data_IF_865733607579
#
_entry.id   IF_865733607579
#
_cell.length_a   1.000
_cell.length_b   1.000
_cell.length_c   1.000
_cell.angle_alpha   90.00
_cell.angle_beta   90.00
_cell.angle_gamma   90.00
#
_symmetry.space_group_name_H-M   'P 1'
#
loop_
_entity.id
_entity.type
_entity.pdbx_description
1 polymer ?
#
# COMPACT_ATOMS: atom_id res chain seq x y z
N UNK A 1 -3.20 16.93 -35.77
CA UNK A 1 -2.18 16.91 -34.30
C UNK A 1 -2.89 15.60 -33.93
N UNK A 2 -2.48 14.01 -34.34
CA UNK A 2 -3.12 12.61 -33.61
C UNK A 2 -2.98 12.84 -32.00
N UNK A 3 -4.32 12.71 -31.30
CA UNK A 3 -4.54 12.50 -29.92
C UNK A 3 -3.99 10.79 -29.77
N UNK A 4 -2.66 10.39 -29.55
CA UNK A 4 -2.71 8.73 -29.12
C UNK A 4 -3.12 8.91 -27.90
N UNK A 5 -4.09 8.23 -28.52
CA UNK A 5 -5.21 7.40 -26.81
C UNK A 5 -3.80 7.19 -26.15
N UNK A 6 -3.77 7.70 -24.88
CA UNK A 6 -2.79 7.27 -23.99
C UNK A 6 -3.58 5.79 -23.40
N UNK A 7 -2.88 4.79 -23.66
CA UNK A 7 -3.40 3.39 -23.04
C UNK A 7 -2.28 2.59 -22.07
N UNK A 8 -3.05 2.96 -21.12
CA UNK A 8 -2.56 2.29 -20.10
C UNK A 8 -2.55 0.43 -20.22
N UNK A 9 -1.34 0.39 -19.84
CA UNK A 9 -0.72 -1.12 -19.97
C UNK A 9 -1.68 -2.47 -19.30
N UNK A 10 -2.44 -2.86 -19.45
CA UNK A 10 -2.99 -4.45 -18.68
C UNK A 10 -3.07 -4.93 -17.51
N UNK A 11 -1.21 -5.12 -17.25
CA UNK A 11 -0.70 -5.38 -16.40
C UNK A 11 -0.76 -4.09 -15.17
N UNK A 12 -0.98 -2.89 -15.51
CA UNK A 12 -1.40 -1.92 -14.24
C UNK A 12 -2.66 -1.79 -14.20
N UNK A 13 -3.49 -1.71 -14.88
CA UNK A 13 -4.86 -1.85 -14.60
C UNK A 13 -5.52 -3.16 -13.90
N UNK A 14 -4.31 -4.26 -13.57
CA UNK A 14 -4.69 -5.01 -12.72
C UNK A 14 -4.38 -4.56 -11.37
N UNK A 15 -3.74 -3.63 -10.87
CA UNK A 15 -3.21 -2.62 -10.01
C UNK A 15 -4.20 -2.25 -9.03
N UNK A 16 -5.35 -1.84 -9.90
CA UNK A 16 -6.52 -1.71 -9.40
C UNK A 16 -7.29 -1.99 -8.76
N UNK A 17 -7.45 -3.85 -8.95
CA UNK A 17 -7.97 -4.34 -8.11
C UNK A 17 -7.92 -4.39 -6.76
N UNK A 18 -6.75 -3.79 -6.34
CA UNK A 18 -6.24 -3.26 -5.13
C UNK A 18 -6.35 -2.78 -4.20
N UNK A 19 -6.68 -1.20 -5.13
CA UNK A 19 -7.64 -0.27 -4.68
C UNK A 19 -8.63 -0.09 -4.79
N UNK A 20 -9.54 -0.81 -4.79
CA UNK A 20 -11.27 -0.78 -4.24
C UNK A 20 -11.35 -0.40 -2.92
N UNK A 21 -10.97 -1.22 -2.13
CA UNK A 21 -11.15 -1.31 -0.92
C UNK A 21 -10.20 -1.53 0.28
N UNK A 22 -9.73 -0.07 0.94
CA UNK A 22 -8.53 -0.40 1.79
C UNK A 22 -8.86 -1.17 3.12
N UNK A 23 -10.09 -1.58 3.62
CA UNK A 23 -10.78 -2.50 4.73
C UNK A 23 -10.68 -3.94 4.61
N UNK A 24 -11.18 -4.17 3.31
CA UNK A 24 -11.10 -5.48 2.65
C UNK A 24 -9.35 -6.10 2.40
N UNK A 25 -8.51 -5.10 1.92
CA UNK A 25 -7.50 -5.76 1.71
C UNK A 25 -6.67 -5.49 3.38
N UNK A 26 -6.78 -5.06 4.25
CA UNK A 26 -6.37 -4.95 5.68
C UNK A 26 -6.98 -6.12 6.24
N UNK A 27 -7.90 -6.69 5.75
CA UNK A 27 -8.79 -7.50 6.86
C UNK A 27 -7.93 -8.94 6.50
N UNK A 28 -8.12 -9.00 4.60
CA UNK A 28 -7.62 -10.24 4.59
C UNK A 28 -6.11 -10.58 4.49
N UNK A 29 -5.08 -9.22 4.64
CA UNK A 29 -3.57 -9.14 5.05
C UNK A 29 -3.50 -9.41 7.05
N UNK A 30 -4.33 -9.44 7.71
CA UNK A 30 -4.55 -9.84 9.14
C UNK A 30 -5.06 -11.52 9.01
N UNK A 31 -6.01 -11.93 8.45
CA UNK A 31 -6.40 -13.07 8.39
C UNK A 31 -5.09 -13.84 7.98
N UNK A 32 -4.30 -13.80 6.54
CA UNK A 32 -3.12 -14.57 6.58
C UNK A 32 -2.26 -14.67 7.76
N UNK A 33 -1.80 -13.20 8.10
CA UNK A 33 -0.81 -13.88 9.22
C UNK A 33 -1.78 -14.02 10.67
N UNK A 34 -3.02 -14.05 10.53
CA UNK A 34 -3.40 -14.96 11.54
C UNK A 34 -3.58 -16.58 11.48
N UNK A 35 -3.70 -16.93 10.43
CA UNK A 35 -3.86 -18.45 9.75
C UNK A 35 -2.46 -18.79 9.77
N UNK A 36 -1.04 -18.35 9.62
CA UNK A 36 0.08 -18.52 9.73
C UNK A 36 0.33 -18.74 10.62
N UNK A 37 0.11 -17.36 11.84
CA UNK A 37 0.99 -17.80 13.03
C UNK A 37 -0.01 -19.01 13.72
N UNK A 38 -1.45 -19.23 13.65
CA UNK A 38 -1.99 -20.34 14.38
C UNK A 38 -1.48 -21.48 13.67
N UNK A 39 -1.16 -21.93 12.72
CA UNK A 39 -0.52 -22.98 11.82
C UNK A 39 1.23 -23.54 12.67
N UNK A 40 1.71 -22.03 12.77
CA UNK A 40 2.91 -22.15 13.76
C UNK A 40 2.86 -22.60 14.49
N UNK A 41 2.13 -22.26 15.52
CA UNK A 41 1.86 -22.23 17.26
C UNK A 41 1.49 -24.20 16.95
N UNK A 42 1.24 -24.51 16.00
CA UNK A 42 0.40 -25.98 16.06
C UNK A 42 1.17 -26.88 15.52
N UNK A 43 1.70 -26.74 14.74
CA UNK A 43 3.40 -27.57 14.42
C UNK A 43 4.66 -27.72 15.04
N UNK A 44 4.69 -26.03 15.74
CA UNK A 44 5.95 -25.76 16.27
C UNK A 44 6.53 -25.16 15.67
N UNK A 45 6.34 -25.11 13.83
CA UNK A 45 7.30 -24.46 12.82
C UNK A 45 7.01 -23.12 12.64
N UNK A 46 7.97 -22.37 13.39
CA UNK A 46 7.84 -21.01 12.56
C UNK A 46 8.45 -20.72 11.55
N UNK A 47 8.95 -21.48 10.67
CA UNK A 47 8.88 -21.33 9.55
C UNK A 47 7.65 -21.12 8.52
N UNK A 48 6.50 -21.70 9.18
CA UNK A 48 5.18 -21.41 8.35
C UNK A 48 5.11 -19.49 8.77
N UNK A 49 5.62 -18.90 9.68
CA UNK A 49 5.00 -17.82 10.11
C UNK A 49 5.77 -16.90 9.34
N UNK A 50 7.11 -17.01 9.18
CA UNK A 50 8.01 -16.92 7.98
C UNK A 50 7.68 -16.65 6.89
N UNK A 51 6.82 -17.18 6.04
CA UNK A 51 6.78 -17.78 4.64
C UNK A 51 5.11 -16.68 4.55
N UNK A 52 4.83 -16.54 6.21
CA UNK A 52 3.22 -16.06 5.86
C UNK A 52 4.00 -14.44 5.70
N UNK A 53 4.91 -13.87 6.54
CA UNK A 53 6.04 -13.11 6.76
C UNK A 53 6.18 -12.03 4.81
N UNK A 54 6.81 -12.97 4.51
CA UNK A 54 7.08 -13.03 3.04
C UNK A 54 5.73 -12.79 2.50
N UNK A 55 4.72 -13.51 2.64
CA UNK A 55 3.57 -13.05 1.78
C UNK A 55 2.43 -11.60 1.74
N UNK A 56 2.61 -11.50 3.52
CA UNK A 56 2.67 -10.09 4.22
C UNK A 56 3.41 -8.90 3.45
N UNK A 57 4.77 -9.12 3.22
CA UNK A 57 5.83 -8.32 2.37
C UNK A 57 5.02 -8.23 1.09
N UNK A 58 5.05 -8.69 0.50
CA UNK A 58 4.62 -8.84 -0.88
C UNK A 58 3.18 -8.00 -1.15
N UNK A 59 2.36 -8.19 -0.49
CA UNK A 59 0.33 -7.65 -0.50
C UNK A 59 0.90 -6.81 -0.22
N UNK A 60 1.84 -6.14 0.54
CA UNK A 60 1.79 -4.50 1.21
C UNK A 60 2.45 -3.82 0.14
N UNK A 61 3.49 -4.21 -0.54
CA UNK A 61 4.44 -3.73 -1.08
C UNK A 61 3.38 -3.69 -2.46
N UNK A 62 2.80 -4.51 -3.36
CA UNK A 62 2.08 -4.16 -4.12
C UNK A 62 0.43 -3.65 -3.65
N UNK A 63 0.14 -3.49 -2.48
CA UNK A 63 -0.71 -2.17 -2.49
C UNK A 63 -0.14 -1.12 -2.58
N UNK A 64 1.06 -0.79 -1.68
CA UNK A 64 1.81 0.88 -1.80
C UNK A 64 2.40 0.93 -3.15
N UNK A 65 2.38 0.30 -4.38
CA UNK A 65 2.54 0.50 -5.67
C UNK A 65 1.53 0.67 -6.15
N UNK A 66 0.32 -0.37 -5.85
CA UNK A 66 -0.93 0.52 -6.99
C UNK A 66 -1.64 1.69 -6.45
N UNK A 67 -1.40 2.42 -4.63
CA UNK A 67 -1.92 3.60 -4.70
C UNK A 67 -0.53 4.94 -5.14
N UNK A 68 0.52 4.43 -5.70
CA UNK A 68 1.61 5.14 -6.11
C UNK A 68 1.54 5.38 -7.95
N UNK A 69 0.92 4.69 -8.58
CA UNK A 69 0.97 4.24 -9.82
C UNK A 69 -0.31 4.73 -10.32
N UNK A 70 -0.65 5.18 -11.36
CA UNK A 70 -1.91 6.14 -11.90
C UNK A 70 -2.82 5.08 -12.44
N UNK A 71 -3.78 4.17 -12.64
CA UNK A 71 -4.02 3.13 -12.36
C UNK A 71 -5.32 2.90 -13.82
N UNK A 72 -5.92 4.33 -14.08
CA UNK A 72 -6.98 3.94 -15.06
C UNK A 72 -6.58 5.54 -16.01
N UNK A 73 -6.70 6.10 -16.79
CA UNK A 73 -6.87 7.20 -17.80
C UNK A 73 -6.63 8.45 -17.39
N UNK A 74 -8.13 8.56 -16.47
CA UNK A 74 -8.80 9.56 -15.71
C UNK A 74 -7.61 10.13 -14.99
N UNK A 75 -6.96 9.05 -14.13
CA UNK A 75 -5.91 9.68 -13.30
C UNK A 75 -4.36 9.87 -13.28
N UNK A 76 -4.59 8.85 -14.60
CA UNK A 76 -3.02 9.85 -15.47
C UNK A 76 -2.92 10.61 -16.31
N UNK A 77 -4.53 11.46 -16.52
CA UNK A 77 -4.10 12.60 -17.03
C UNK A 77 -4.28 13.45 -16.02
N UNK A 78 -4.92 13.26 -14.89
CA UNK A 78 -4.86 13.94 -13.65
C UNK A 78 -3.69 14.16 -13.16
N UNK A 79 -2.33 13.43 -13.35
CA UNK A 79 -1.13 13.19 -12.54
C UNK A 79 -0.47 13.88 -13.98
N UNK A 80 -0.73 13.95 -14.41
CA UNK A 80 0.42 14.72 -15.88
C UNK A 80 -0.28 15.88 -16.03
N UNK A 81 -1.75 16.49 -15.03
CA UNK A 81 -1.80 18.16 -14.88
C UNK A 81 -1.35 18.72 -13.85
N UNK A 82 -0.57 17.50 -12.96
CA UNK A 82 0.07 17.99 -11.75
C UNK A 82 1.31 18.03 -11.95
N UNK A 83 2.03 17.30 -13.00
CA UNK A 83 3.93 17.71 -12.75
C UNK A 83 4.06 18.34 -14.22
N UNK A 84 3.07 18.67 -15.70
CA UNK A 84 3.10 19.29 -16.21
C UNK A 84 2.03 20.25 -16.36
N UNK A 85 2.00 21.33 -15.42
CA UNK A 85 1.47 22.68 -15.53
C UNK A 85 1.29 23.33 -16.70
N UNK A 86 0.45 23.08 -17.50
CA UNK A 86 0.44 23.82 -19.01
C UNK A 86 0.43 25.20 -18.34
N UNK A 87 1.46 25.96 -18.91
CA UNK A 87 2.45 26.78 -18.23
C UNK A 87 1.12 28.31 -18.90
N UNK A 88 -0.16 28.40 -19.52
CA UNK A 88 -0.74 28.73 -19.78
C UNK A 88 -2.18 29.30 -18.21
N UNK A 89 -2.06 28.03 -17.41
CA UNK A 89 -2.86 28.74 -16.03
C UNK A 89 -1.90 29.08 -14.98
N UNK A 90 -0.59 30.01 -15.26
CA UNK A 90 0.13 30.61 -14.71
C UNK A 90 -0.02 31.71 -15.67
N UNK A 91 -1.60 31.99 -15.54
CA UNK A 91 -1.37 33.91 -15.32
C UNK A 91 -0.11 34.72 -15.26
N UNK A 92 0.08 35.15 -15.76
CA UNK A 92 1.03 36.69 -15.80
C UNK A 92 0.51 37.57 -15.16
N UNK A 93 -0.67 37.97 -14.65
CA UNK A 93 -1.36 38.85 -13.17
C UNK A 93 -1.58 37.88 -12.01
N UNK A 94 -1.17 38.52 -11.13
CA UNK A 94 -1.33 37.57 -9.75
C UNK A 94 -2.73 37.90 -9.58
N UNK A 95 -3.74 36.92 -9.76
CA UNK A 95 -4.99 36.27 -9.87
C UNK A 95 -5.05 36.27 -8.42
N UNK A 96 -5.75 37.15 -7.78
CA UNK A 96 -6.33 37.22 -6.32
C UNK A 96 -7.48 35.72 -6.10
N UNK A 97 -6.50 34.78 -5.38
CA UNK A 97 -7.02 33.49 -5.46
C UNK A 97 -8.25 33.41 -4.91
N UNK A 98 -9.31 33.20 -5.72
CA UNK A 98 -10.97 33.66 -5.68
C UNK A 98 -11.16 31.66 -4.18
N UNK A 99 -12.28 32.02 -3.39
CA UNK A 99 -12.78 31.00 -2.46
C UNK A 99 -12.64 30.22 -2.91
N UNK A 100 -13.12 29.63 -4.40
CA UNK A 100 -13.27 28.57 -4.90
C UNK A 100 -11.93 27.76 -5.16
N UNK A 101 -11.10 28.14 -5.71
CA UNK A 101 -9.52 28.37 -5.58
C UNK A 101 -9.13 27.26 -4.48
N UNK A 102 -9.44 28.14 -2.68
CA UNK A 102 -8.63 27.67 -1.77
C UNK A 102 -9.56 26.95 -1.67
N UNK A 103 -10.80 26.26 -1.76
CA UNK A 103 -11.21 25.02 -1.01
C UNK A 103 -11.02 24.05 -1.91
N UNK A 104 -10.53 24.48 -3.31
CA UNK A 104 -10.19 22.84 -4.22
C UNK A 104 -8.63 22.87 -3.42
N UNK A 105 -8.13 23.47 -3.21
CA UNK A 105 -6.14 23.85 -3.14
C UNK A 105 -6.61 22.58 -2.04
N UNK A 106 -7.46 23.08 -0.51
CA UNK A 106 -7.38 21.98 0.81
C UNK A 106 -8.25 21.49 0.37
N UNK A 107 -9.24 20.91 -0.36
CA UNK A 107 -9.33 19.42 -0.87
C UNK A 107 -8.42 18.65 -1.26
N UNK A 108 -7.54 19.29 -2.55
CA UNK A 108 -6.15 18.50 -2.93
C UNK A 108 -5.23 17.74 -1.71
N UNK A 109 -5.26 18.96 -0.83
CA UNK A 109 -4.15 18.64 0.33
C UNK A 109 -4.56 18.00 1.53
N UNK A 110 -5.91 17.78 1.73
CA UNK A 110 -6.88 16.71 2.27
C UNK A 110 -6.29 14.91 1.44
N UNK A 111 -6.91 15.02 0.05
CA UNK A 111 -6.60 13.91 -0.93
C UNK A 111 -5.41 13.35 -1.11
N UNK A 112 -4.58 14.14 -0.74
CA UNK A 112 -2.69 14.26 -0.50
C UNK A 112 -2.34 13.56 0.36
N UNK A 113 -3.03 14.09 2.03
CA UNK A 113 -2.24 13.97 2.82
C UNK A 113 -2.83 12.30 3.42
N UNK A 114 -4.41 12.09 2.85
CA UNK A 114 -4.84 10.50 2.46
C UNK A 114 -4.38 9.75 2.54
N UNK A 115 -4.04 10.02 0.65
CA UNK A 115 -2.98 9.37 -0.19
C UNK A 115 -1.14 9.04 0.57
N UNK A 116 -0.91 9.97 1.17
CA UNK A 116 0.23 9.61 1.49
C UNK A 116 0.64 9.22 2.80
N UNK A 117 -0.58 9.14 3.69
CA UNK A 117 -1.36 7.80 5.07
C UNK A 117 -0.92 6.58 4.49
N UNK A 118 -2.04 6.28 3.62
CA UNK A 118 -2.03 5.36 3.10
C UNK A 118 -1.08 4.51 3.00
N UNK A 119 -0.43 5.11 1.78
CA UNK A 119 1.12 4.72 1.07
C UNK A 119 2.06 4.58 2.11
N UNK A 120 2.51 5.03 3.44
CA UNK A 120 3.32 5.40 4.12
C UNK A 120 2.79 3.77 5.64
N UNK A 121 1.62 3.94 5.41
CA UNK A 121 1.10 2.44 6.46
C UNK A 121 1.00 1.52 5.71
N UNK A 122 1.10 1.11 4.15
CA UNK A 122 1.53 -0.29 3.53
C UNK A 122 2.98 -0.33 3.43
N UNK A 123 3.86 0.51 3.54
CA UNK A 123 5.20 0.58 3.45
C UNK A 123 5.68 0.02 4.75
N UNK A 124 4.85 0.79 5.77
CA UNK A 124 5.27 -0.03 7.11
C UNK A 124 4.68 -1.52 7.49
N UNK A 125 3.99 -2.01 7.53
CA UNK A 125 3.55 -3.11 6.80
C UNK A 125 4.12 -4.42 6.03
N UNK A 126 4.92 -3.77 5.02
CA UNK A 126 5.93 -4.10 4.03
C UNK A 126 7.24 -4.68 4.69
N UNK A 127 7.81 -3.86 5.48
CA UNK A 127 8.86 -3.62 6.83
C UNK A 127 8.54 -4.87 7.68
N UNK A 128 7.51 -4.77 8.06
CA UNK A 128 7.22 -5.92 9.67
C UNK A 128 7.14 -7.42 8.86
N UNK A 129 6.16 -7.04 7.84
CA UNK A 129 5.82 -8.28 6.66
C UNK A 129 7.88 -9.15 6.47
N UNK A 130 8.41 -8.50 5.96
CA UNK A 130 10.13 -8.28 6.28
C UNK A 130 10.99 -8.78 6.96
N UNK A 131 10.28 -8.43 8.16
CA UNK A 131 11.35 -8.65 9.40
C UNK A 131 10.28 -9.83 10.01
N UNK A 132 8.97 -10.15 9.87
CA UNK A 132 8.92 -11.51 10.14
C UNK A 132 9.22 -12.45 9.47
N UNK A 133 9.48 -12.12 7.81
CA UNK A 133 9.86 -13.34 7.23
C UNK A 133 11.39 -13.92 7.22
N UNK A 134 12.10 -12.45 7.51
CA UNK A 134 13.67 -13.06 7.60
C UNK A 134 14.13 -13.55 9.34
N UNK A 135 13.51 -13.29 10.29
CA UNK A 135 13.47 -13.83 11.38
C UNK A 135 12.49 -14.72 12.03
N UNK A 136 11.40 -15.27 11.44
CA UNK A 136 10.48 -15.84 12.00
C UNK A 136 11.11 -17.50 12.18
N UNK A 137 11.43 -17.87 10.67
CA UNK A 137 12.38 -19.12 11.44
C UNK A 137 13.29 -19.20 12.06
N UNK A 138 13.88 -17.98 12.46
CA UNK A 138 14.54 -18.58 14.13
C UNK A 138 13.95 -18.62 14.85
N UNK A 139 12.53 -18.41 15.01
CA UNK A 139 12.12 -18.70 16.24
C UNK A 139 12.06 -20.64 16.89
N UNK A 140 13.02 -21.00 17.29
CA UNK A 140 13.25 -22.37 17.25
C UNK A 140 12.02 -22.98 18.50
N UNK A 141 11.39 -23.68 17.67
CA UNK A 141 10.26 -24.52 18.98
C UNK A 141 11.05 -24.87 20.59
N UNK A 142 12.40 -25.05 19.98
CA UNK A 142 12.70 -25.67 21.28
C UNK A 142 12.53 -24.24 23.00
N UNK A 143 13.06 -23.00 21.99
CA UNK A 143 12.52 -21.92 23.09
C UNK A 143 11.37 -21.49 23.50
N UNK A 144 10.74 -22.09 22.89
CA UNK A 144 8.89 -21.70 22.54
C UNK A 144 8.37 -22.78 23.84
N UNK A 145 8.89 -24.48 23.53
CA UNK A 145 8.01 -25.43 24.75
C UNK A 145 8.97 -25.39 26.01
N UNK A 146 10.46 -24.48 26.05
CA UNK A 146 10.67 -24.03 27.64
C UNK A 146 10.10 -23.15 28.12
N UNK A 147 9.16 -22.08 27.27
CA UNK A 147 8.34 -21.40 28.49
C UNK A 147 6.98 -21.90 28.56
N UNK A 148 6.52 -22.96 28.05
CA UNK A 148 5.32 -23.19 28.06
C UNK A 148 5.40 -24.70 28.95
N UNK A 149 6.39 -25.36 29.23
CA UNK A 149 6.67 -26.42 29.78
C UNK A 149 7.05 -26.30 31.22
N UNK A 150 7.78 -25.30 31.68
CA UNK A 150 8.22 -24.55 33.16
C UNK A 150 7.25 -24.60 34.14
N UNK A 151 5.75 -24.85 33.53
CA UNK A 151 4.84 -24.23 34.35
C UNK A 151 3.69 -25.95 34.82
N UNK A 152 4.75 -26.39 34.90
CA UNK A 152 3.44 -27.79 35.09
C UNK A 152 4.32 -28.69 36.55
#
# INVERSE_FOLDING_TARGET
>A
MQITAIKIPATIKLLRLFKSNLVLANALSLLIIAIHMGMSLSSGDFSILSAGGGLLSLISLLLFLSYTIPTDENEYLSYLKIIYPLDHEKGVLGEQKTTISLLQEERRSVLGNKLMSVQSYYLVWSIIGTLIWAYGGFLKTEHFQAIFNCGG
#
